data_IF_734630621799
#
_entry.id   IF_734630621799
#
_cell.length_a   1.000
_cell.length_b   1.000
_cell.length_c   1.000
_cell.angle_alpha   90.00
_cell.angle_beta   90.00
_cell.angle_gamma   90.00
#
_symmetry.space_group_name_H-M   'P 1'
#
loop_
_entity.id
_entity.type
_entity.pdbx_description
1 polymer ?
#
# COMPACT_ATOMS: atom_id res chain seq x y z
N UNK A 1 -2.42 -27.45 4.79
CA UNK A 1 -1.77 -26.20 5.42
C UNK A 1 -3.22 -25.09 5.21
N UNK A 2 -3.47 -24.65 6.63
CA UNK A 2 -4.75 -23.83 7.40
C UNK A 2 -4.35 -22.29 6.53
N UNK A 3 -5.25 -21.90 6.52
CA UNK A 3 -5.24 -20.23 6.35
C UNK A 3 -4.29 -19.60 7.40
N UNK A 4 -4.73 -19.92 8.46
CA UNK A 4 -3.88 -18.93 9.62
C UNK A 4 -2.50 -19.26 9.42
N UNK A 5 -1.98 -21.17 9.30
CA UNK A 5 -0.45 -21.27 9.21
C UNK A 5 -0.02 -20.68 8.27
N UNK A 6 -0.58 -20.20 6.94
CA UNK A 6 0.16 -19.53 5.94
C UNK A 6 0.30 -17.77 6.46
N UNK A 7 -0.71 -17.33 7.10
CA UNK A 7 -0.45 -16.07 7.46
C UNK A 7 0.14 -15.60 8.45
N UNK A 8 0.48 -16.91 9.33
CA UNK A 8 1.34 -16.82 10.67
C UNK A 8 3.10 -17.20 10.00
N UNK A 9 2.98 -17.86 8.97
CA UNK A 9 4.42 -18.03 7.94
C UNK A 9 4.44 -16.47 7.19
N UNK A 10 3.89 -15.78 7.07
CA UNK A 10 4.06 -14.41 6.07
C UNK A 10 4.51 -13.28 6.90
N UNK A 11 4.06 -13.09 8.75
CA UNK A 11 3.94 -12.62 9.14
C UNK A 11 5.60 -12.87 10.30
N UNK A 12 5.84 -13.75 9.94
CA UNK A 12 7.34 -14.37 10.77
C UNK A 12 8.57 -14.32 9.93
N UNK A 13 8.40 -14.49 8.83
CA UNK A 13 9.38 -14.21 7.21
C UNK A 13 9.37 -12.18 7.33
N UNK A 14 8.12 -11.77 7.43
CA UNK A 14 8.26 -10.18 7.70
C UNK A 14 8.91 -9.70 8.65
N UNK A 15 8.59 -10.33 10.45
CA UNK A 15 9.33 -9.93 11.31
C UNK A 15 10.61 -10.25 10.77
N UNK A 16 11.43 -11.27 10.08
CA UNK A 16 12.34 -11.66 10.25
C UNK A 16 13.22 -10.66 9.07
N UNK A 17 12.48 -10.15 8.19
CA UNK A 17 13.14 -9.34 7.07
C UNK A 17 13.04 -7.84 7.92
N UNK A 18 12.46 -7.20 8.89
CA UNK A 18 12.71 -6.39 9.37
C UNK A 18 13.71 -6.02 10.34
N UNK A 19 13.69 -7.81 11.26
CA UNK A 19 15.34 -7.32 12.38
C UNK A 19 16.87 -8.02 11.76
N UNK A 20 16.23 -8.87 10.57
CA UNK A 20 17.97 -9.06 10.30
C UNK A 20 18.29 -8.63 8.93
N UNK A 21 17.30 -8.32 7.77
CA UNK A 21 17.74 -7.74 6.82
C UNK A 21 17.55 -6.21 6.53
N UNK A 22 16.76 -5.79 7.23
CA UNK A 22 16.33 -4.35 6.95
C UNK A 22 17.62 -3.50 7.62
N UNK A 23 18.02 -3.74 8.90
CA UNK A 23 19.14 -3.30 9.23
C UNK A 23 20.46 -3.11 8.09
N UNK A 24 21.01 -4.12 7.73
CA UNK A 24 21.95 -4.58 7.09
C UNK A 24 21.79 -3.81 5.19
N UNK A 25 20.77 -3.80 4.79
CA UNK A 25 19.94 -3.08 3.18
C UNK A 25 19.97 -1.36 4.25
N UNK A 26 19.99 -0.60 4.89
CA UNK A 26 19.89 0.37 5.14
C UNK A 26 21.32 1.15 5.31
N UNK A 27 22.16 0.31 5.40
CA UNK A 27 23.88 0.90 5.45
C UNK A 27 24.43 0.79 4.07
N UNK A 28 24.13 0.20 3.16
CA UNK A 28 23.63 0.34 1.53
C UNK A 28 22.80 1.39 0.91
N UNK A 29 22.18 2.52 1.88
CA UNK A 29 21.61 3.29 0.93
C UNK A 29 20.26 3.42 0.92
N UNK A 30 19.61 2.64 1.42
CA UNK A 30 18.40 2.19 1.53
C UNK A 30 17.26 3.60 2.05
N UNK A 31 16.22 3.93 1.13
CA UNK A 31 15.78 5.40 0.53
C UNK A 31 14.16 5.36 1.31
N UNK A 32 13.61 4.31 1.31
CA UNK A 32 12.41 3.86 1.31
C UNK A 32 12.16 1.94 1.20
N UNK A 33 11.19 1.80 2.37
CA UNK A 33 10.82 0.65 2.18
C UNK A 33 9.41 0.60 1.43
N UNK A 34 8.81 -0.08 0.14
CA UNK A 34 7.45 -0.03 -0.15
C UNK A 34 6.53 -1.38 0.05
N UNK A 35 5.86 -1.57 0.85
CA UNK A 35 4.61 -2.62 1.03
C UNK A 35 3.82 -2.43 -0.68
N UNK A 36 3.75 -3.22 -1.49
CA UNK A 36 2.98 -3.96 -2.94
C UNK A 36 1.96 -4.32 -3.14
N UNK A 37 0.66 -4.21 -1.62
CA UNK A 37 -0.69 -4.91 -1.59
C UNK A 37 -0.24 -6.12 -1.23
N UNK A 38 -2.01 -6.24 -0.82
CA UNK A 38 -2.40 -7.85 -0.37
C UNK A 38 -1.63 -7.86 0.88
N UNK A 39 -1.81 -7.00 2.02
CA UNK A 39 -1.05 -7.16 2.94
C UNK A 39 -2.04 -8.00 4.35
N UNK A 40 -3.16 -8.09 3.73
CA UNK A 40 -3.74 -8.80 4.62
C UNK A 40 -4.61 -10.16 3.35
N UNK A 41 -5.66 -10.76 3.81
CA UNK A 41 -6.04 -11.83 3.35
C UNK A 41 -7.92 -11.35 3.92
N UNK A 42 -8.66 -10.05 2.94
CA UNK A 42 -9.98 -10.16 3.97
C UNK A 42 -10.86 -10.67 2.99
N UNK A 43 -10.54 -11.53 1.57
CA UNK A 43 -11.22 -12.40 0.54
C UNK A 43 -12.20 -12.99 1.39
N UNK A 44 -11.31 -13.83 2.48
CA UNK A 44 -12.06 -14.91 3.45
C UNK A 44 -12.95 -14.61 3.79
N UNK A 45 -13.01 -13.64 4.84
CA UNK A 45 -14.01 -12.68 5.80
C UNK A 45 -15.28 -11.96 5.21
N UNK A 46 -14.62 -11.29 3.80
CA UNK A 46 -15.66 -10.55 3.55
C UNK A 46 -16.87 -11.82 2.97
N UNK A 47 -16.50 -12.80 2.20
CA UNK A 47 -17.37 -13.44 1.79
C UNK A 47 -18.30 -14.47 2.77
N UNK A 48 -17.57 -14.59 3.86
CA UNK A 48 -18.33 -15.36 5.19
C UNK A 48 -18.77 -14.61 5.96
N UNK A 49 -19.08 -13.13 5.20
CA UNK A 49 -19.62 -12.35 6.55
C UNK A 49 -19.63 -11.94 8.43
N UNK A 50 -17.66 -12.45 8.10
CA UNK A 50 -17.00 -12.22 9.64
C UNK A 50 -16.41 -11.17 9.53
N UNK A 51 -16.89 -9.57 8.64
CA UNK A 51 -16.20 -8.66 8.51
C UNK A 51 -16.64 -8.02 10.17
N UNK A 52 -15.53 -7.25 10.98
CA UNK A 52 -14.36 -7.39 10.41
C UNK A 52 -13.41 -8.27 11.29
N UNK A 53 -13.74 -8.93 12.25
CA UNK A 53 -13.33 -10.37 12.71
C UNK A 53 -11.53 -10.57 12.59
N UNK A 54 -11.91 -12.25 11.49
CA UNK A 54 -10.25 -12.64 10.79
C UNK A 54 -9.24 -11.45 10.19
N UNK A 55 -9.96 -10.80 9.98
CA UNK A 55 -9.06 -9.40 8.75
C UNK A 55 -8.23 -8.25 10.25
N UNK A 56 -9.36 -8.09 11.30
CA UNK A 56 -8.59 -7.25 12.47
C UNK A 56 -7.61 -7.86 13.32
N UNK A 57 -7.28 -8.82 13.27
CA UNK A 57 -6.48 -9.60 13.80
C UNK A 57 -5.00 -10.01 12.66
N UNK A 58 -5.31 -9.76 11.82
CA UNK A 58 -4.16 -9.67 10.72
C UNK A 58 -3.99 -8.26 10.54
N UNK A 59 -4.36 -7.23 10.54
CA UNK A 59 -3.94 -5.90 10.60
C UNK A 59 -3.51 -5.68 11.98
N UNK A 60 -3.97 -6.47 12.85
CA UNK A 60 -3.06 -6.18 13.77
C UNK A 60 -1.65 -6.70 14.27
N UNK A 61 -1.49 -7.78 13.55
CA UNK A 61 -0.30 -8.53 13.61
C UNK A 61 0.84 -8.27 12.70
N UNK A 62 0.20 -7.55 11.43
CA UNK A 62 1.00 -6.55 10.52
C UNK A 62 1.26 -5.94 11.17
N UNK A 63 0.47 -4.78 11.93
CA UNK A 63 0.97 -3.26 12.18
C UNK A 63 1.75 -3.16 13.31
N UNK A 64 1.68 -4.04 14.30
CA UNK A 64 2.84 -5.03 15.22
C UNK A 64 4.03 -4.97 14.85
N UNK A 65 4.23 -5.89 14.24
CA UNK A 65 5.70 -6.41 12.60
C UNK A 65 6.07 -4.56 12.91
N UNK A 66 5.40 -3.88 11.79
CA UNK A 66 5.77 -2.99 10.78
C UNK A 66 6.07 -1.59 11.90
N UNK A 67 5.32 -1.38 13.37
CA UNK A 67 5.09 -0.01 14.06
C UNK A 67 6.78 -0.55 14.89
N UNK A 68 6.89 -1.73 15.62
CA UNK A 68 7.52 -2.46 16.28
C UNK A 68 8.85 -2.80 16.07
N UNK A 69 9.00 -3.66 15.12
CA UNK A 69 10.10 -3.95 14.08
C UNK A 69 10.68 -3.42 13.21
N UNK A 70 10.38 -2.87 12.19
CA UNK A 70 10.48 -2.51 11.28
C UNK A 70 10.81 -0.83 10.97
N UNK A 71 10.02 -0.07 11.59
CA UNK A 71 9.68 1.28 11.73
C UNK A 71 10.89 2.33 12.87
N UNK A 72 11.47 1.04 13.72
CA UNK A 72 12.43 1.86 14.25
C UNK A 72 13.94 1.75 13.74
N UNK A 73 14.08 0.70 12.36
CA UNK A 73 15.27 0.77 11.40
C UNK A 73 15.62 2.25 10.85
N UNK A 74 14.68 3.26 10.92
CA UNK A 74 14.24 4.23 10.51
C UNK A 74 14.17 4.76 9.21
N UNK A 75 14.13 3.93 8.60
CA UNK A 75 13.31 4.16 7.02
C UNK A 75 11.93 3.87 7.09
N UNK A 76 11.44 5.00 6.18
CA UNK A 76 10.43 5.60 6.04
C UNK A 76 9.49 3.79 5.27
N UNK A 77 8.34 3.60 5.47
CA UNK A 77 7.73 2.46 5.21
C UNK A 77 6.40 2.87 4.11
N UNK A 78 6.54 2.93 3.22
CA UNK A 78 5.36 3.51 2.40
C UNK A 78 4.64 1.89 1.91
N UNK A 79 3.12 1.99 1.64
CA UNK A 79 2.04 0.92 1.03
C UNK A 79 1.22 1.60 0.28
N UNK A 80 0.99 0.52 -0.44
CA UNK A 80 0.07 0.48 -1.56
C UNK A 80 -1.30 -0.50 -1.45
N UNK A 81 -2.29 -0.66 -1.40
CA UNK A 81 -2.95 -1.69 -1.01
C UNK A 81 -3.51 -2.51 -2.25
N UNK A 82 -3.51 -3.64 -2.35
CA UNK A 82 -4.00 -4.61 -3.10
C UNK A 82 -5.26 -4.88 -2.97
N UNK A 83 -6.02 -5.78 -4.04
CA UNK A 83 -7.33 -6.36 -4.14
C UNK A 83 -7.75 -6.99 -2.43
N UNK A 84 -6.87 -7.94 -1.78
CA UNK A 84 -7.14 -8.40 -0.50
C UNK A 84 -6.97 -7.37 0.43
N UNK A 85 -6.52 -6.45 0.45
CA UNK A 85 -6.50 -4.99 1.35
C UNK A 85 -7.90 -4.36 1.82
N UNK A 86 -8.63 -4.33 0.76
CA UNK A 86 -9.65 -3.43 0.42
C UNK A 86 -11.25 -3.92 0.17
N UNK A 87 -11.52 -5.19 0.08
CA UNK A 87 -12.99 -5.84 0.01
C UNK A 87 -13.32 -5.12 1.19
N UNK A 88 -14.86 -4.77 0.44
CA UNK A 88 -16.03 -4.17 0.84
C UNK A 88 -15.58 -2.27 1.36
N UNK A 89 -14.46 -2.11 1.24
CA UNK A 89 -14.18 -0.44 1.44
C UNK A 89 -14.06 0.75 -0.04
N UNK A 90 -15.09 1.32 0.50
CA UNK A 90 -15.52 2.46 -0.58
C UNK A 90 -14.60 3.53 -0.61
N UNK A 91 -13.83 3.56 0.03
CA UNK A 91 -12.91 5.10 0.19
C UNK A 91 -11.53 5.06 1.48
N UNK A 92 -10.82 5.92 1.03
CA UNK A 92 -10.23 6.09 2.27
C UNK A 92 -10.36 6.33 3.63
N UNK A 93 -11.57 7.68 3.26
CA UNK A 93 -12.32 7.72 4.81
C UNK A 93 -13.48 7.33 4.78
N UNK A 94 -13.60 5.66 4.78
CA UNK A 94 -14.63 4.95 5.06
C UNK A 94 -14.25 4.20 6.05
N UNK A 95 -15.57 4.04 7.36
CA UNK A 95 -14.77 3.23 8.48
C UNK A 95 -14.37 2.00 8.28
N UNK A 96 -14.51 1.01 7.36
CA UNK A 96 -14.04 -0.24 7.16
C UNK A 96 -12.48 0.06 7.05
N UNK A 97 -12.13 1.11 6.34
CA UNK A 97 -10.41 1.46 6.36
C UNK A 97 -9.60 1.98 7.36
N UNK A 98 -10.00 2.30 8.35
CA UNK A 98 -9.53 2.62 9.67
C UNK A 98 -8.63 1.61 9.97
N UNK A 99 -8.29 0.28 9.59
CA UNK A 99 -6.95 -0.47 10.16
C UNK A 99 -5.73 0.08 9.35
N UNK A 100 -6.06 0.06 8.11
CA UNK A 100 -5.40 0.58 7.18
C UNK A 100 -5.03 2.02 7.19
N UNK A 101 -5.75 3.06 7.79
CA UNK A 101 -5.45 4.55 8.32
C UNK A 101 -4.93 4.78 9.04
N UNK A 102 -4.76 3.78 10.04
CA UNK A 102 -4.22 4.06 11.44
C UNK A 102 -2.74 3.89 11.51
N UNK A 103 -2.75 2.66 10.43
CA UNK A 103 -1.40 2.19 10.40
C UNK A 103 -0.42 2.85 9.43
N UNK A 104 -1.06 3.52 8.34
CA UNK A 104 -0.80 4.66 7.58
C UNK A 104 -0.31 5.86 8.08
N UNK A 105 -0.98 6.28 9.00
CA UNK A 105 -0.97 7.48 9.43
C UNK A 105 0.45 7.36 10.64
N UNK A 106 0.66 6.50 11.06
CA UNK A 106 1.88 6.12 11.80
C UNK A 106 3.69 5.84 11.36
N UNK A 107 2.76 4.92 9.97
CA UNK A 107 3.83 4.79 9.37
C UNK A 107 4.08 5.81 8.15
N UNK A 108 3.98 6.47 7.73
CA UNK A 108 4.31 7.12 6.49
C UNK A 108 5.03 8.40 7.08
N UNK A 109 5.73 9.04 6.27
CA UNK A 109 6.58 10.37 6.20
C UNK A 109 5.72 11.42 6.36
N UNK A 110 5.49 12.47 7.29
CA UNK A 110 4.99 13.50 7.21
C UNK A 110 4.53 14.06 5.87
N UNK A 111 5.95 14.31 5.36
CA UNK A 111 6.32 14.77 3.99
C UNK A 111 6.08 13.40 2.55
N UNK A 112 5.00 12.67 2.85
CA UNK A 112 4.36 12.29 1.60
C UNK A 112 2.86 13.29 1.99
N UNK A 113 2.93 13.42 0.42
CA UNK A 113 1.13 14.41 -0.12
C UNK A 113 0.65 12.64 -0.51
N UNK A 114 -1.24 12.72 0.30
CA UNK A 114 -1.71 11.71 0.11
C UNK A 114 -2.67 12.41 -0.06
N UNK A 115 -3.35 12.08 -1.48
CA UNK A 115 -4.73 11.51 -1.77
C UNK A 115 -5.94 10.96 -0.97
N UNK A 116 -6.84 11.97 -0.73
CA UNK A 116 -7.42 11.05 0.13
C UNK A 116 -8.97 10.12 -1.18
N UNK A 117 -8.42 9.27 -2.21
CA UNK A 117 -9.41 8.51 -3.48
C UNK A 117 -9.79 7.29 -3.01
N UNK A 118 -10.34 6.62 -3.75
CA UNK A 118 -10.51 4.57 -2.93
C UNK A 118 -9.58 4.29 -1.73
N UNK A 119 -8.49 4.63 -1.80
CA UNK A 119 -7.58 4.06 -0.54
C UNK A 119 -5.49 5.19 -0.15
N UNK A 120 -6.12 6.40 -0.82
CA UNK A 120 -4.87 7.09 -0.56
C UNK A 120 -4.06 6.18 -0.94
N UNK A 121 -3.94 6.97 -2.73
CA UNK A 121 -2.48 6.89 -3.53
C UNK A 121 -1.76 8.62 -2.71
N UNK A 122 -0.38 8.53 -2.97
CA UNK A 122 0.62 9.30 -2.39
C UNK A 122 1.86 9.56 -3.64
N UNK A 123 2.08 10.80 -3.15
CA UNK A 123 3.65 10.89 -3.61
C UNK A 123 4.65 11.19 -2.57
N UNK A 124 6.11 10.96 -2.69
CA UNK A 124 7.02 11.52 -1.76
C UNK A 124 8.32 11.68 -2.43
N UNK A 125 8.59 12.94 -2.62
CA UNK A 125 9.99 13.32 -3.21
C UNK A 125 10.86 13.07 -1.98
N UNK A 126 12.08 12.03 -2.51
CA UNK A 126 12.70 11.54 -1.91
C UNK A 126 14.82 11.90 -2.69
N UNK A 127 15.43 12.20 -2.46
CA UNK A 127 16.81 12.10 -3.18
C UNK A 127 16.66 11.79 -4.61
N UNK A 128 15.70 13.51 -4.85
CA UNK A 128 16.01 13.55 -6.34
C UNK A 128 14.87 12.55 -7.27
N UNK A 129 14.26 11.75 -6.82
CA UNK A 129 13.59 10.70 -6.65
C UNK A 129 12.03 11.46 -6.68
N UNK A 130 10.91 10.66 -7.45
CA UNK A 130 9.32 11.02 -6.59
C UNK A 130 9.03 9.59 -6.56
N UNK A 131 8.54 9.26 -5.46
CA UNK A 131 8.11 8.15 -5.74
C UNK A 131 6.52 8.62 -5.57
N UNK A 132 5.65 7.90 -6.15
CA UNK A 132 4.49 7.14 -6.32
C UNK A 132 3.81 6.22 -6.44
N UNK A 133 2.61 5.99 -5.11
CA UNK A 133 2.12 4.92 -5.45
C UNK A 133 0.47 5.13 -5.31
N UNK A 134 0.13 4.35 -6.32
CA UNK A 134 -0.78 4.38 -6.81
C UNK A 134 -2.05 3.20 -6.13
N UNK A 135 -3.00 3.72 -5.32
CA UNK A 135 -3.92 2.74 -4.98
C UNK A 135 -5.00 2.68 -6.44
N UNK A 136 -4.84 1.48 -6.37
CA UNK A 136 -5.96 1.26 -7.93
C UNK A 136 -7.14 0.41 -7.75
N UNK A 137 -7.58 0.10 -6.37
CA UNK A 137 -8.53 -0.97 -6.42
C UNK A 137 -9.66 -0.07 -6.95
N UNK A 138 -10.53 -1.26 -7.68
CA UNK A 138 -11.65 -0.56 -7.86
C UNK A 138 -12.68 -0.25 -6.89
N UNK A 139 -13.92 0.51 -7.20
CA UNK A 139 -14.95 0.65 -6.25
C UNK A 139 -16.01 -0.54 -5.69
N UNK A 140 -15.92 0.10 -4.29
CA UNK A 140 -16.67 -1.29 -3.56
C UNK A 140 -18.09 -1.74 -4.51
N UNK A 141 -18.31 -2.65 -4.13
CA UNK A 141 -19.32 -3.79 -5.16
C UNK A 141 -19.04 -4.51 -6.69
N UNK A 142 -17.75 -3.90 -7.30
CA UNK A 142 -16.82 -4.30 -8.11
C UNK A 142 -16.96 -6.25 -8.44
N UNK A 143 -17.82 -6.57 -9.25
CA UNK A 143 -18.06 -8.14 -9.24
C UNK A 143 -16.92 -8.86 -9.03
N UNK A 144 -15.70 -7.58 -9.73
CA UNK A 144 -14.05 -8.46 -9.87
C UNK A 144 -13.06 -7.55 -9.80
N UNK A 145 -12.53 -7.73 -8.51
CA UNK A 145 -11.04 -6.71 -8.16
C UNK A 145 -10.09 -7.36 -8.45
N UNK A 146 -9.91 -8.02 -9.65
CA UNK A 146 -9.13 -8.53 -9.96
C UNK A 146 -8.19 -7.48 -11.45
N UNK A 147 -8.66 -6.46 -11.67
CA UNK A 147 -8.29 -4.94 -12.96
C UNK A 147 -8.17 -4.12 -11.55
N UNK A 148 -7.13 -3.53 -11.72
CA UNK A 148 -7.00 -2.05 -11.10
C UNK A 148 -7.37 -0.95 -11.72
N UNK A 149 -8.04 0.17 -11.36
CA UNK A 149 -8.87 1.10 -11.89
C UNK A 149 -8.21 2.40 -11.15
N UNK A 150 -7.78 3.61 -12.75
CA UNK A 150 -7.49 4.68 -12.56
C UNK A 150 -8.63 5.54 -12.63
N UNK A 151 -9.06 6.49 -11.02
CA UNK A 151 -10.07 7.40 -11.12
C UNK A 151 -9.63 8.64 -11.82
N UNK A 152 -11.08 9.51 -12.37
CA UNK A 152 -10.87 10.58 -12.63
C UNK A 152 -9.97 11.83 -11.95
N UNK A 153 -10.36 11.15 -10.45
CA UNK A 153 -9.85 12.10 -9.43
C UNK A 153 -8.20 11.89 -9.21
N UNK A 154 -8.16 10.67 -9.35
CA UNK A 154 -5.96 10.17 -9.03
C UNK A 154 -5.41 10.83 -10.72
N UNK A 155 -6.10 10.49 -11.60
CA UNK A 155 -5.82 11.26 -12.90
C UNK A 155 -5.48 12.67 -13.23
N UNK A 156 -6.85 13.70 -12.52
CA UNK A 156 -6.34 15.06 -12.14
C UNK A 156 -5.07 15.17 -11.75
N UNK A 157 -5.05 14.61 -9.91
CA UNK A 157 -4.02 14.99 -9.62
C UNK A 157 -2.98 14.59 -9.81
N UNK A 158 -2.72 13.45 -10.61
CA UNK A 158 -1.62 12.98 -10.94
C UNK A 158 -0.87 14.01 -11.91
N UNK A 159 -1.97 14.81 -13.27
CA UNK A 159 -1.85 15.61 -14.19
C UNK A 159 -1.06 17.08 -13.39
N UNK A 160 -1.79 17.32 -11.74
CA UNK A 160 -1.42 18.33 -11.47
C UNK A 160 -0.36 18.56 -11.04
N UNK A 161 0.31 17.58 -9.68
CA UNK A 161 0.83 17.23 -9.02
C UNK A 161 2.50 16.97 -9.02
N UNK A 162 2.54 15.80 -10.79
CA UNK A 162 3.26 15.28 -11.05
C UNK A 162 3.61 15.82 -12.43
N UNK A 163 2.51 16.11 -13.15
CA UNK A 163 3.39 16.43 -14.73
C UNK A 163 3.00 18.30 -14.25
N UNK A 164 2.34 18.91 -13.19
CA UNK A 164 2.86 20.83 -13.59
C UNK A 164 4.10 20.84 -12.47
N UNK A 165 3.92 20.41 -11.09
CA UNK A 165 4.75 20.56 -10.35
C UNK A 165 6.24 19.82 -10.11
N UNK A 166 6.18 18.87 -10.71
CA UNK A 166 7.29 17.49 -10.17
C UNK A 166 8.05 16.93 -11.14
N UNK A 167 8.04 17.45 -12.65
CA UNK A 167 7.78 16.86 -13.99
C UNK A 167 9.48 16.53 -13.91
N UNK A 168 9.96 17.01 -13.23
CA UNK A 168 12.34 17.45 -13.33
C UNK A 168 12.70 16.43 -12.48
N UNK A 169 11.65 15.58 -11.81
CA UNK A 169 12.65 14.23 -11.03
C UNK A 169 12.16 13.31 -11.99
N UNK A 170 13.00 12.28 -11.27
CA UNK A 170 13.34 10.82 -11.52
C UNK A 170 11.73 10.18 -11.11
N UNK A 171 10.81 9.40 -11.66
CA UNK A 171 9.76 9.15 -11.05
C UNK A 171 9.59 7.42 -10.78
N UNK A 172 9.40 6.64 -9.87
CA UNK A 172 9.45 5.18 -9.49
C UNK A 172 7.93 5.34 -9.08
N UNK A 173 6.61 4.90 -10.33
CA UNK A 173 5.52 4.25 -9.93
C UNK A 173 5.61 3.00 -9.08
N UNK A 174 4.68 2.75 -7.84
CA UNK A 174 4.45 1.57 -7.41
C UNK A 174 3.10 1.15 -7.46
N UNK A 175 2.35 0.87 -7.68
CA UNK A 175 1.18 0.03 -7.74
C UNK A 175 0.98 -1.67 -7.43
N UNK A 176 0.03 -2.33 -6.76
CA UNK A 176 -0.19 -3.62 -6.70
C UNK A 176 -0.93 -4.43 -8.22
N UNK A 177 -1.45 -3.36 -8.93
CA UNK A 177 -2.06 -3.74 -10.63
C UNK A 177 -1.18 -3.81 -11.43
N UNK A 178 -0.48 -4.70 -11.90
CA UNK A 178 0.50 -4.44 -13.48
C UNK A 178 0.04 -3.58 -14.42
N UNK A 179 0.74 -2.83 -14.79
CA UNK A 179 0.67 -2.39 -16.07
C UNK A 179 0.41 -2.73 -17.42
N UNK A 180 -0.95 -3.40 -17.81
CA UNK A 180 -0.80 -3.85 -19.24
C UNK A 180 -1.42 -5.60 -18.93
N UNK A 181 -2.90 -5.56 -18.96
CA UNK A 181 -3.16 -6.16 -20.08
C UNK A 181 -4.77 -5.40 -20.95
N UNK A 182 -4.90 -4.23 -21.44
CA UNK A 182 -5.37 -4.39 -22.57
C UNK A 182 -5.31 -2.88 -23.16
N UNK A 183 -4.84 -1.52 -22.47
CA UNK A 183 -4.80 -0.35 -23.06
C UNK A 183 -4.22 0.93 -21.79
N UNK A 184 -3.20 0.48 -21.51
CA UNK A 184 -2.37 1.39 -20.79
C UNK A 184 -1.20 1.53 -21.08
N UNK A 185 -0.58 2.48 -21.91
CA UNK A 185 0.92 2.42 -22.09
C UNK A 185 1.37 3.29 -20.66
N UNK A 186 2.61 2.43 -20.41
CA UNK A 186 3.50 2.88 -18.81
C UNK A 186 4.38 3.96 -19.63
N UNK A 187 4.22 5.43 -19.61
CA UNK A 187 5.53 5.96 -19.67
C UNK A 187 6.33 6.04 -18.28
N UNK A 188 7.71 5.41 -19.02
CA UNK A 188 9.02 5.37 -18.04
C UNK A 188 9.55 6.31 -18.61
N UNK A 189 9.66 7.58 -18.15
CA UNK A 189 10.37 8.73 -18.46
C UNK A 189 11.70 9.15 -18.03
#
# INVERSE_FOLDING_TARGET
MSHSEFNNMTIDKLSTFCREFLPRVKDHGLVATVLGGDLVDSNVAAWSGQYPGPIAEEWAKLSHVLLEECAPNGSPILTVRGNHDSFAVAGYDDEKNHFYREMVEQLWPKSADLIRNQGGSWMLPVNGYLLIGLDLTPSAGASRHFFGELSEETEAWLREEWLGKRRHMRTIIITHYNFGTRDMILFVI
#
